data_IF_459017322562
#
_entry.id   IF_459017322562
#
_cell.length_a   1.000
_cell.length_b   1.000
_cell.length_c   1.000
_cell.angle_alpha   90.00
_cell.angle_beta   90.00
_cell.angle_gamma   90.00
#
_symmetry.space_group_name_H-M   'P 1'
#
loop_
_entity.id
_entity.type
_entity.pdbx_description
1 polymer ?
#
# COMPACT_ATOMS: atom_id res chain seq x y z
N UNK A 1 -21.05 -10.31 -1.78
CA UNK A 1 -19.60 -9.36 -2.25
C UNK A 1 -18.88 -10.12 -3.19
N UNK A 2 -19.16 -10.14 -4.09
CA UNK A 2 -18.51 -11.28 -5.14
C UNK A 2 -16.35 -10.64 -5.09
N UNK A 3 -15.94 -11.48 -5.73
CA UNK A 3 -14.57 -11.17 -5.74
C UNK A 3 -14.40 -9.89 -7.06
N UNK A 4 -14.70 -10.03 -7.99
CA UNK A 4 -14.62 -8.86 -8.80
C UNK A 4 -15.01 -7.24 -8.08
N UNK A 5 -15.60 -7.38 -7.41
CA UNK A 5 -16.38 -6.29 -6.35
C UNK A 5 -14.85 -5.78 -5.26
N UNK A 6 -14.56 -6.96 -4.87
CA UNK A 6 -13.34 -7.08 -3.82
C UNK A 6 -12.19 -6.54 -4.43
N UNK A 7 -11.73 -6.79 -5.78
CA UNK A 7 -10.64 -6.21 -6.74
C UNK A 7 -10.81 -4.57 -6.98
N UNK A 8 -12.06 -4.55 -7.13
CA UNK A 8 -12.52 -3.05 -8.13
C UNK A 8 -12.25 -2.07 -6.60
N UNK A 9 -12.82 -2.44 -5.39
CA UNK A 9 -12.53 -1.92 -4.00
C UNK A 9 -10.85 -1.72 -3.75
N UNK A 10 -10.31 -2.86 -4.23
CA UNK A 10 -8.87 -2.52 -3.93
C UNK A 10 -8.46 -1.58 -4.89
N UNK A 11 -8.58 -1.84 -5.79
CA UNK A 11 -8.11 -1.29 -6.93
C UNK A 11 -8.24 0.25 -6.93
N UNK A 12 -9.67 0.94 -6.48
CA UNK A 12 -10.33 2.09 -6.10
C UNK A 12 -8.64 2.69 -4.53
N UNK A 13 -8.89 2.09 -3.79
CA UNK A 13 -8.30 2.07 -2.53
C UNK A 13 -6.74 2.56 -2.99
N UNK A 14 -6.01 1.44 -3.76
CA UNK A 14 -4.60 1.72 -3.99
C UNK A 14 -4.53 3.28 -5.30
N UNK A 15 -5.70 3.47 -6.16
CA UNK A 15 -5.41 4.59 -7.14
C UNK A 15 -5.61 5.56 -5.90
N UNK A 16 -6.33 5.38 -5.20
CA UNK A 16 -6.99 6.91 -4.11
C UNK A 16 -5.78 6.83 -2.89
N UNK A 17 -4.69 5.75 -2.92
CA UNK A 17 -3.89 6.74 -1.88
C UNK A 17 -2.80 7.20 -3.00
N UNK A 18 -2.13 6.85 -4.46
CA UNK A 18 -1.71 7.12 -5.34
C UNK A 18 -1.62 8.81 -5.63
N UNK A 19 -2.87 8.65 -5.92
CA UNK A 19 -3.61 9.87 -5.90
C UNK A 19 -3.53 11.03 -4.99
N UNK A 20 -3.32 10.81 -3.96
CA UNK A 20 -3.14 11.67 -2.12
C UNK A 20 -1.38 11.40 -2.30
N UNK A 21 -1.00 11.05 -2.68
CA UNK A 21 0.53 10.91 -2.23
C UNK A 21 0.98 11.68 -3.51
N UNK A 22 0.80 11.73 -4.50
CA UNK A 22 1.35 13.35 -5.69
C UNK A 22 1.00 14.37 -5.27
N UNK A 23 -0.13 14.70 -4.21
CA UNK A 23 -0.09 16.42 -4.28
C UNK A 23 0.29 16.65 -2.46
N UNK A 24 0.98 15.24 -2.17
CA UNK A 24 1.71 16.10 -0.74
C UNK A 24 3.24 16.03 -1.42
N UNK A 25 3.68 15.43 -2.44
CA UNK A 25 5.15 15.95 -2.83
C UNK A 25 5.44 17.31 -3.81
N UNK A 26 4.15 18.41 -3.51
CA UNK A 26 4.68 19.70 -4.24
C UNK A 26 6.02 20.32 -3.59
N UNK A 27 7.06 19.80 -2.75
CA UNK A 27 7.76 20.24 -2.47
C UNK A 27 9.64 19.43 -2.24
N UNK A 28 10.25 19.98 -3.32
CA UNK A 28 11.52 20.14 -4.11
C UNK A 28 12.06 18.19 -3.76
N UNK A 29 11.34 17.41 -3.74
CA UNK A 29 11.76 15.90 -3.65
C UNK A 29 11.59 15.24 -4.54
N UNK A 30 11.71 14.81 -5.70
CA UNK A 30 11.39 13.98 -6.88
C UNK A 30 10.64 12.73 -6.75
N UNK A 31 8.82 12.61 -7.34
CA UNK A 31 8.09 11.84 -7.10
C UNK A 31 8.87 10.16 -6.88
N UNK A 32 9.23 9.65 -5.83
CA UNK A 32 9.71 8.23 -5.14
C UNK A 32 8.75 7.29 -5.72
N UNK A 33 9.25 5.96 -6.02
CA UNK A 33 8.02 5.44 -6.30
C UNK A 33 7.62 4.59 -5.13
N UNK A 34 6.33 3.70 -5.33
CA UNK A 34 5.80 3.46 -3.74
C UNK A 34 4.94 2.29 -4.15
N UNK A 35 5.05 1.51 -2.84
CA UNK A 35 4.53 0.11 -2.67
C UNK A 35 3.44 0.57 -1.82
N UNK A 36 2.08 0.24 -2.37
CA UNK A 36 0.57 -0.09 -1.78
C UNK A 36 0.42 -1.25 -1.43
N UNK A 37 0.18 -1.14 0.38
CA UNK A 37 -0.23 -2.63 0.53
C UNK A 37 -1.94 -2.01 0.91
N UNK A 38 -2.82 -3.40 0.89
CA UNK A 38 -4.06 -3.19 1.25
C UNK A 38 -4.38 -4.41 1.67
N UNK A 39 -4.60 -4.53 3.26
CA UNK A 39 -5.72 -5.73 3.90
C UNK A 39 -6.92 -5.90 3.84
N UNK A 40 -7.81 -6.64 3.23
CA UNK A 40 -8.89 -6.81 2.75
C UNK A 40 -9.68 -8.10 2.71
N UNK A 41 -11.23 -8.16 3.46
CA UNK A 41 -12.38 -9.07 3.64
C UNK A 41 -12.52 -9.91 2.52
N UNK A 42 -12.61 -10.90 1.98
CA UNK A 42 -13.69 -11.57 0.96
C UNK A 42 -14.36 -12.90 1.60
N UNK A 43 -15.66 -12.28 2.27
CA UNK A 43 -15.85 -13.58 2.76
C UNK A 43 -15.20 -13.27 4.46
N UNK A 44 -14.98 -14.84 4.85
CA UNK A 44 -14.35 -15.17 5.96
C UNK A 44 -13.03 -15.37 5.78
N UNK A 45 -12.04 -14.63 4.27
CA UNK A 45 -11.41 -14.84 4.16
C UNK A 45 -10.29 -13.39 4.44
N UNK A 46 -9.01 -13.03 4.89
CA UNK A 46 -8.01 -12.33 5.14
C UNK A 46 -7.20 -12.62 3.52
N UNK A 47 -7.03 -11.28 2.81
CA UNK A 47 -5.91 -10.64 2.36
C UNK A 47 -5.22 -9.90 2.10
N UNK A 48 -3.89 -9.88 1.52
CA UNK A 48 -3.00 -9.02 1.60
C UNK A 48 -2.69 -8.55 0.13
N UNK A 49 -2.70 -7.32 -0.11
CA UNK A 49 -2.26 -6.85 -1.96
C UNK A 49 -1.49 -6.28 -1.61
N UNK A 50 -0.33 -6.39 -2.45
CA UNK A 50 0.77 -5.84 -2.43
C UNK A 50 1.08 -4.91 -4.27
N UNK A 51 0.80 -3.78 -3.97
CA UNK A 51 0.85 -3.13 -5.82
C UNK A 51 2.00 -1.88 -5.49
N UNK A 52 3.04 -2.24 -6.66
CA UNK A 52 4.66 -1.78 -6.83
C UNK A 52 4.08 -0.89 -8.08
N UNK A 53 4.28 0.45 -7.53
CA UNK A 53 4.06 1.48 -8.49
C UNK A 53 5.55 2.32 -8.68
N UNK A 54 6.40 2.32 -10.01
CA UNK A 54 7.65 2.68 -10.50
C UNK A 54 7.17 4.21 -10.59
N UNK A 55 8.41 5.22 -10.13
CA UNK A 55 7.95 6.35 -10.10
C UNK A 55 7.85 7.25 -11.15
N UNK A 56 8.61 7.01 -12.51
CA UNK A 56 7.94 6.99 -13.63
C UNK A 56 6.38 6.72 -13.91
N UNK A 57 5.79 5.59 -13.38
CA UNK A 57 4.12 5.34 -13.89
C UNK A 57 3.86 6.31 -12.71
N UNK A 58 4.12 6.55 -11.89
CA UNK A 58 3.25 7.18 -10.92
C UNK A 58 3.38 8.76 -11.71
N UNK A 59 4.49 9.33 -12.13
CA UNK A 59 4.76 11.00 -12.89
C UNK A 59 3.91 11.06 -14.16
N UNK A 60 3.92 9.48 -15.09
CA UNK A 60 3.13 9.56 -16.41
C UNK A 60 1.54 9.63 -16.02
N UNK A 61 0.93 8.61 -15.13
CA UNK A 61 -0.60 8.30 -14.93
C UNK A 61 -0.61 9.57 -14.09
N UNK A 62 -0.21 10.83 -13.56
CA UNK A 62 -0.79 11.98 -13.05
C UNK A 62 -0.89 12.81 -14.12
N UNK A 63 0.52 12.96 -15.19
CA UNK A 63 0.35 13.68 -16.20
C UNK A 63 -0.61 13.63 -17.34
N UNK A 64 -0.88 12.33 -17.59
CA UNK A 64 -1.32 11.95 -18.98
C UNK A 64 -2.50 11.33 -18.83
N UNK A 65 -2.67 10.77 -17.68
CA UNK A 65 -3.57 9.00 -16.87
C UNK A 65 -3.48 8.35 -17.64
N UNK A 66 -4.26 6.79 -17.24
CA UNK A 66 -4.06 5.87 -17.65
C UNK A 66 -3.96 5.62 -19.10
N UNK A 67 -3.55 4.51 -19.51
CA UNK A 67 -4.15 4.64 -21.24
C UNK A 67 -5.13 3.38 -21.25
N UNK A 68 -6.12 2.49 -22.31
CA UNK A 68 -7.33 1.96 -21.81
C UNK A 68 -6.25 0.49 -21.71
N UNK A 69 -5.11 -0.01 -22.19
CA UNK A 69 -4.75 -0.79 -22.09
C UNK A 69 -3.87 -1.21 -20.62
N UNK A 70 -3.88 0.08 -19.77
CA UNK A 70 -2.57 0.15 -18.60
C UNK A 70 -3.02 -0.88 -17.51
N UNK A 71 -2.59 -2.08 -17.37
CA UNK A 71 -2.18 -3.20 -16.52
C UNK A 71 -1.19 -2.66 -15.62
N UNK A 72 -1.44 -3.30 -14.46
CA UNK A 72 -0.78 -2.85 -12.95
C UNK A 72 -0.98 -4.20 -12.37
N UNK A 73 0.24 -4.35 -12.38
CA UNK A 73 0.49 -5.96 -11.23
C UNK A 73 0.50 -5.90 -9.84
N UNK A 74 -0.70 -6.29 -9.45
CA UNK A 74 -0.76 -6.41 -8.29
C UNK A 74 -0.81 -7.92 -7.59
N UNK A 75 0.35 -8.11 -6.46
CA UNK A 75 0.67 -9.50 -6.15
C UNK A 75 -0.21 -9.60 -4.41
N UNK A 76 -1.00 -10.57 -4.70
CA UNK A 76 -2.02 -11.12 -3.42
C UNK A 76 -1.47 -12.19 -2.95
N UNK A 77 -1.51 -12.33 -1.49
CA UNK A 77 -1.78 -13.31 -1.01
C UNK A 77 -2.62 -14.68 -1.22
N UNK A 78 -2.35 -15.91 -0.97
CA UNK A 78 -3.50 -16.71 -0.58
C UNK A 78 -4.60 -16.16 0.40
N UNK A 79 -5.94 -16.24 0.38
CA UNK A 79 -6.36 -16.11 1.27
C UNK A 79 -6.58 -16.83 2.39
N UNK A 80 -6.54 -16.53 3.40
CA UNK A 80 -6.90 -16.65 4.89
C UNK A 80 -8.36 -17.05 5.82
N UNK A 81 -8.41 -18.28 5.41
CA UNK A 81 -9.69 -18.29 6.30
C UNK A 81 -9.53 -18.02 7.76
N UNK A 82 -10.33 -17.05 8.12
CA UNK A 82 -10.39 -16.80 9.77
C UNK A 82 -11.25 -17.39 10.79
N UNK A 83 -11.52 -18.77 10.11
CA UNK A 83 -12.39 -19.99 11.10
C UNK A 83 -11.25 -21.12 11.28
N UNK A 84 -10.48 -20.85 10.34
CA UNK A 84 -9.12 -22.45 10.39
C UNK A 84 -8.16 -21.77 11.43
N UNK A 85 -7.97 -22.39 12.28
CA UNK A 85 -6.97 -21.82 13.45
C UNK A 85 -5.40 -21.88 12.64
N UNK A 86 -5.30 -22.57 11.58
CA UNK A 86 -3.95 -22.83 11.05
C UNK A 86 -3.48 -21.21 10.16
N UNK A 87 -5.04 -21.31 9.73
CA UNK A 87 -4.68 -19.64 8.70
C UNK A 87 -4.89 -18.66 9.20
N UNK A 88 -5.59 -18.55 10.65
CA UNK A 88 -5.23 -17.62 11.29
C UNK A 88 -3.98 -18.00 12.23
N UNK A 89 -3.65 -18.27 12.48
CA UNK A 89 -1.66 -18.31 12.97
C UNK A 89 -1.03 -18.07 11.57
N UNK A 90 -1.63 -18.12 10.61
CA UNK A 90 -0.61 -17.64 9.39
C UNK A 90 -0.70 -16.32 8.84
N UNK A 91 -2.36 -15.79 9.03
CA UNK A 91 -2.78 -14.32 8.88
C UNK A 91 -1.79 -13.40 9.70
N UNK A 92 -2.09 -13.93 10.67
CA UNK A 92 -1.31 -12.80 11.85
C UNK A 92 0.43 -13.04 11.64
N UNK A 93 0.88 -13.72 11.17
CA UNK A 93 2.26 -14.02 11.06
C UNK A 93 2.81 -13.27 9.87
N UNK A 94 1.52 -13.17 9.21
CA UNK A 94 1.67 -12.25 7.55
C UNK A 94 1.89 -10.43 8.21
N UNK A 95 0.97 -10.20 8.78
CA UNK A 95 0.45 -8.96 9.42
C UNK A 95 1.45 -8.71 10.10
N UNK A 96 2.07 -9.19 11.18
CA UNK A 96 3.12 -8.83 11.83
C UNK A 96 4.41 -8.81 11.24
N UNK A 97 4.97 -9.58 9.95
CA UNK A 97 6.04 -9.27 8.93
C UNK A 97 5.78 -7.72 8.35
N UNK A 98 4.69 -7.62 8.32
CA UNK A 98 4.18 -6.63 7.77
C UNK A 98 3.95 -5.21 8.22
N UNK A 99 3.90 -5.48 9.34
CA UNK A 99 3.90 -4.60 10.32
C UNK A 99 5.24 -4.17 10.67
N UNK A 100 5.89 -5.03 10.82
CA UNK A 100 7.40 -4.66 10.78
C UNK A 100 8.53 -4.44 10.11
N UNK A 101 8.25 -4.75 8.62
CA UNK A 101 8.26 -3.72 7.53
C UNK A 101 8.42 -2.47 7.43
N UNK A 102 7.46 -1.88 7.74
CA UNK A 102 6.63 -0.61 7.98
C UNK A 102 7.43 0.54 8.70
N UNK A 103 7.98 -0.59 9.92
CA UNK A 103 8.48 -0.20 10.69
C UNK A 103 10.07 0.14 10.73
N UNK A 104 10.70 -0.63 9.88
CA UNK A 104 11.65 -0.79 9.63
C UNK A 104 12.52 0.30 8.99
N UNK A 105 11.94 1.38 8.58
CA UNK A 105 12.19 2.69 7.76
C UNK A 105 12.53 2.19 6.40
N UNK A 106 12.40 0.65 6.00
CA UNK A 106 12.73 0.54 4.28
C UNK A 106 11.53 0.31 3.23
N UNK A 107 10.30 0.72 4.28
CA UNK A 107 9.00 0.48 2.97
C UNK A 107 9.00 1.95 2.38
N UNK A 108 8.62 1.45 1.13
CA UNK A 108 8.83 2.35 0.40
C UNK A 108 7.50 3.04 0.18
N UNK A 109 6.86 3.40 1.07
CA UNK A 109 5.01 3.54 1.43
C UNK A 109 5.01 4.91 2.19
N UNK A 110 5.04 5.86 1.03
CA UNK A 110 5.63 7.35 1.22
C UNK A 110 4.48 7.74 2.43
N UNK A 111 3.63 7.66 2.93
CA UNK A 111 2.87 7.92 3.98
C UNK A 111 3.37 7.44 5.11
N UNK A 112 4.23 6.43 5.49
CA UNK A 112 4.71 5.82 6.44
C UNK A 112 6.21 5.99 6.68
N UNK A 113 7.19 6.88 5.40
CA UNK A 113 8.11 7.48 5.55
C UNK A 113 8.01 9.22 5.66
N UNK A 114 6.62 9.53 5.14
CA UNK A 114 6.10 11.19 6.19
C UNK A 114 6.04 11.09 7.33
N UNK A 115 5.16 9.77 7.74
CA UNK A 115 5.00 9.65 9.47
C UNK A 115 6.18 9.49 10.19
N UNK A 116 7.42 8.58 9.89
CA UNK A 116 8.46 8.40 10.57
C UNK A 116 9.41 9.60 10.65
N UNK A 117 9.84 10.03 9.23
CA UNK A 117 10.19 11.70 9.28
C UNK A 117 9.50 12.65 9.65
N UNK A 118 8.65 13.22 10.57
CA UNK A 118 7.83 13.85 11.23
C UNK A 118 8.16 13.54 12.23
N UNK A 119 8.27 12.06 13.28
CA UNK A 119 8.01 11.52 14.58
C UNK A 119 9.94 12.03 14.59
N UNK A 120 10.60 11.46 13.95
CA UNK A 120 11.78 12.36 14.22
C UNK A 120 11.95 13.77 14.20
N UNK A 121 11.77 14.16 13.44
CA UNK A 121 11.88 15.99 13.40
C UNK A 121 11.60 16.27 14.97
N UNK A 122 10.19 16.32 15.50
CA UNK A 122 9.61 15.97 16.42
C UNK A 122 10.42 15.76 17.78
N UNK A 123 11.20 14.85 17.49
CA UNK A 123 11.86 14.11 18.31
C UNK A 123 13.52 15.36 18.79
N UNK A 124 13.62 15.57 17.37
CA UNK A 124 15.29 16.89 17.28
C UNK A 124 14.62 17.73 18.06
N UNK A 125 13.23 18.54 17.87
CA UNK A 125 13.19 19.58 18.34
C UNK A 125 12.16 19.71 19.96
N UNK A 126 12.58 18.62 20.77
CA UNK A 126 12.48 18.32 21.78
C UNK A 126 13.25 19.34 22.84
N UNK A 127 13.13 20.15 24.27
CA UNK A 127 13.36 21.09 24.72
C UNK A 127 15.22 20.25 25.21
#
# INVERSE_FOLDING_TARGET
MTWNQFLMETLNIILGRLAKTTSIQNGNTGVLGQEVYVVGFYGRFIHVVCGLFPADTIVRVHSQGCSKDEAFELRFTRGYDLYSKKDWLEATRVLTRLYRYFLSGNAKAGAIQAYLQRAANTKNNGP
#
